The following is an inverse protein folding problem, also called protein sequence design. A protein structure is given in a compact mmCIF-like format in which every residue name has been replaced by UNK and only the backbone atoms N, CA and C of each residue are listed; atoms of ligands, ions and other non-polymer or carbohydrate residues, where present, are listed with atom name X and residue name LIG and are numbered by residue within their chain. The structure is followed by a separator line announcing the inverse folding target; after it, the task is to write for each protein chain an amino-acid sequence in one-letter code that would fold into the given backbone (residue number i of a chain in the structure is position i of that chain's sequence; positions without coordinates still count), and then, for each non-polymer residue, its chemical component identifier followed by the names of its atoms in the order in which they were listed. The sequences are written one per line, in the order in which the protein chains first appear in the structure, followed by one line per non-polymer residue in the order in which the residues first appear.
data_IF_080120192655
#
_entry.id   IF_080120192655
#
_cell.length_a   1.000
_cell.length_b   1.000
_cell.length_c   1.000
_cell.angle_alpha   90.00
_cell.angle_beta   90.00
_cell.angle_gamma   90.00
#
_symmetry.space_group_name_H-M   'P 1'
#
loop_
_entity.id
_entity.type
_entity.pdbx_description
1 polymer ?
#
# COMPACT_ATOMS: atom_id res chain seq x y z
N UNK A 1 4.29 26.30 5.55
CA UNK A 1 5.50 25.42 5.16
C UNK A 1 6.03 24.74 6.59
N UNK A 2 5.62 23.61 7.01
CA UNK A 2 6.07 23.17 8.30
C UNK A 2 7.80 22.43 7.55
N UNK A 3 8.21 22.85 8.26
CA UNK A 3 9.86 22.71 8.03
C UNK A 3 10.11 20.52 8.18
N UNK A 4 10.56 20.38 6.87
CA UNK A 4 10.49 18.68 7.01
C UNK A 4 11.75 18.53 7.85
N UNK A 5 11.65 18.40 9.06
CA UNK A 5 12.70 17.38 9.66
C UNK A 5 12.37 16.12 9.98
N UNK A 6 13.82 15.93 9.43
CA UNK A 6 14.41 14.65 8.97
C UNK A 6 14.17 13.54 10.16
N UNK A 7 13.52 12.72 10.94
CA UNK A 7 13.94 12.12 11.61
C UNK A 7 14.53 10.45 11.64
N UNK A 8 14.72 10.25 10.86
CA UNK A 8 15.50 8.90 10.38
C UNK A 8 16.68 9.16 8.97
N UNK A 9 17.74 8.73 8.82
CA UNK A 9 18.20 9.26 7.79
C UNK A 9 19.08 8.00 8.15
N UNK A 10 19.64 6.99 6.34
CA UNK A 10 20.43 6.48 6.37
C UNK A 10 21.52 6.89 5.38
N UNK A 11 22.82 6.85 5.56
CA UNK A 11 23.61 7.51 4.19
C UNK A 11 24.66 6.13 4.17
N UNK A 12 24.28 5.64 2.91
CA UNK A 12 25.60 4.59 2.06
C UNK A 12 25.35 3.58 3.11
N UNK A 13 24.17 3.00 3.86
CA UNK A 13 24.21 2.00 4.72
C UNK A 13 24.52 0.52 4.14
N UNK A 14 25.53 -0.47 4.49
CA UNK A 14 25.88 -1.62 4.18
C UNK A 14 25.89 -2.27 5.20
N UNK A 15 25.37 -3.82 4.75
CA UNK A 15 25.10 -4.83 5.79
C UNK A 15 25.65 -6.23 4.85
N UNK A 16 26.87 -6.32 5.54
CA UNK A 16 27.17 -7.76 5.03
C UNK A 16 27.62 -8.94 6.29
N UNK A 17 26.65 -9.90 6.41
CA UNK A 17 27.25 -11.18 7.64
C UNK A 17 27.80 -11.85 6.82
N UNK A 18 29.11 -12.19 7.86
CA UNK A 18 30.42 -13.34 7.44
C UNK A 18 31.44 -12.82 8.09
N UNK A 19 32.86 -13.56 8.32
CA UNK A 19 33.84 -12.96 8.67
C UNK A 19 34.43 -11.78 8.10
N UNK A 20 34.37 -11.38 6.18
CA UNK A 20 34.88 -10.89 5.33
C UNK A 20 34.40 -9.63 4.90
N UNK A 21 33.32 -9.00 6.07
CA UNK A 21 32.15 -8.01 5.46
C UNK A 21 32.95 -6.64 5.04
N UNK A 22 34.32 -6.50 5.76
CA UNK A 22 34.54 -5.16 5.01
C UNK A 22 35.26 -5.92 4.03
N UNK A 23 35.66 -6.63 3.41
CA UNK A 23 36.33 -6.76 2.17
C UNK A 23 35.18 -6.94 1.13
N UNK A 24 34.24 -7.65 1.54
CA UNK A 24 32.63 -7.77 0.84
C UNK A 24 32.32 -6.27 0.04
N UNK A 25 32.36 -5.20 1.22
CA UNK A 25 31.84 -3.82 1.19
C UNK A 25 32.76 -3.01 0.13
N UNK A 26 34.40 -3.32 0.13
CA UNK A 26 35.34 -2.93 -0.45
C UNK A 26 34.80 -3.21 -2.20
N UNK A 27 34.76 -4.72 -2.54
CA UNK A 27 34.19 -5.07 -3.76
C UNK A 27 32.71 -4.49 -4.25
N UNK A 28 31.61 -4.56 -3.62
CA UNK A 28 30.77 -3.79 -3.79
C UNK A 28 30.63 -2.73 -4.16
N UNK A 29 31.91 -1.65 -3.39
CA UNK A 29 31.89 -0.16 -3.75
C UNK A 29 32.75 0.32 -4.80
N UNK A 30 33.18 -0.64 -5.33
CA UNK A 30 34.28 -1.00 -6.83
C UNK A 30 33.18 -1.87 -7.90
N UNK A 31 31.86 -1.60 -8.07
CA UNK A 31 30.94 -2.20 -9.07
C UNK A 31 30.94 -3.79 -9.05
N UNK A 32 31.26 -4.70 -7.98
CA UNK A 32 30.79 -5.96 -7.89
C UNK A 32 29.61 -6.22 -7.43
N UNK A 33 28.78 -7.41 -8.16
CA UNK A 33 27.95 -7.60 -8.25
C UNK A 33 27.48 -8.52 -6.68
N UNK A 34 25.88 -8.67 -6.32
CA UNK A 34 25.86 -9.56 -5.07
C UNK A 34 26.51 -10.66 -5.09
N UNK A 35 26.29 -11.44 -6.38
CA UNK A 35 26.56 -12.74 -6.16
C UNK A 35 28.02 -12.96 -6.13
N UNK A 36 29.00 -11.78 -6.84
CA UNK A 36 30.28 -12.04 -7.21
C UNK A 36 30.99 -12.01 -5.03
N UNK A 37 30.37 -11.44 -4.47
CA UNK A 37 30.88 -10.98 -3.36
C UNK A 37 30.03 -12.03 -2.51
N UNK A 38 29.20 -13.01 -2.72
CA UNK A 38 28.71 -14.37 -1.84
C UNK A 38 29.87 -15.32 -1.32
N UNK A 39 30.80 -15.57 -1.71
CA UNK A 39 32.22 -15.99 -1.02
C UNK A 39 32.57 -15.82 0.02
N UNK A 40 32.91 -14.19 -0.07
CA UNK A 40 32.98 -13.31 1.40
C UNK A 40 31.95 -13.02 2.51
N UNK A 41 30.74 -13.35 2.11
CA UNK A 41 29.20 -12.80 3.13
C UNK A 41 28.48 -12.85 2.09
N UNK A 42 27.35 -13.25 3.16
CA UNK A 42 26.01 -12.27 2.42
C UNK A 42 25.82 -10.83 2.55
N UNK A 43 25.81 -10.46 1.05
CA UNK A 43 25.63 -8.94 1.60
C UNK A 43 24.13 -8.70 1.36
N UNK A 44 23.23 -8.27 2.72
CA UNK A 44 22.05 -7.81 2.70
C UNK A 44 21.20 -7.31 2.39
N UNK A 45 22.14 -5.93 3.35
CA UNK A 45 21.70 -4.24 2.59
C UNK A 45 23.04 -3.73 1.66
N UNK A 46 22.63 -2.80 0.63
CA UNK A 46 23.85 -2.32 -0.40
C UNK A 46 23.41 -1.10 -0.52
N UNK A 47 24.52 -0.26 0.19
CA UNK A 47 24.12 1.69 -0.27
C UNK A 47 23.04 1.58 -0.34
N UNK A 48 22.43 1.65 1.13
CA UNK A 48 20.73 2.09 1.35
C UNK A 48 20.84 3.39 1.62
N UNK A 49 20.58 4.52 0.75
CA UNK A 49 20.66 5.77 1.52
C UNK A 49 18.86 6.79 1.16
N UNK A 50 18.35 6.78 1.93
CA UNK A 50 17.01 7.50 2.53
C UNK A 50 17.18 8.51 3.75
N UNK A 51 15.88 9.05 3.54
CA UNK A 51 14.92 10.01 4.87
C UNK A 51 14.07 9.60 4.85
N UNK A 52 13.89 9.83 6.30
CA UNK A 52 11.99 9.59 6.11
C UNK A 52 11.88 10.94 7.36
N UNK A 53 10.84 11.84 6.92
CA UNK A 53 10.40 12.94 7.74
C UNK A 53 9.42 12.45 9.25
N UNK A 54 9.44 13.58 9.88
CA UNK A 54 8.70 13.29 11.41
C UNK A 54 7.29 13.51 10.91
N UNK A 55 6.52 12.18 11.40
CA UNK A 55 4.97 11.79 10.76
C UNK A 55 4.73 11.18 9.74
N UNK A 56 5.73 10.71 9.09
CA UNK A 56 5.66 10.30 7.41
C UNK A 56 5.45 8.73 7.79
N UNK A 57 4.82 8.25 7.02
CA UNK A 57 4.44 6.68 6.67
C UNK A 57 5.37 6.17 5.63
N UNK A 58 6.50 5.57 5.81
CA UNK A 58 7.47 5.36 4.82
C UNK A 58 7.31 3.93 4.75
N UNK A 59 7.25 3.19 3.47
CA UNK A 59 6.93 1.91 3.18
C UNK A 59 8.43 1.28 2.27
N UNK A 60 8.86 0.53 2.90
CA UNK A 60 9.87 -0.21 2.35
C UNK A 60 9.38 -1.67 1.68
N UNK A 61 9.43 -1.73 0.66
CA UNK A 61 8.53 -2.83 0.19
C UNK A 61 9.86 -3.59 -1.23
N UNK A 62 9.30 -5.04 -1.62
CA UNK A 62 10.48 -5.64 -2.31
C UNK A 62 10.12 -7.23 -1.75
N UNK A 63 10.79 -8.12 -2.74
CA UNK A 63 10.60 -9.59 -3.05
C UNK A 63 10.95 -9.92 -1.19
N UNK A 64 10.70 -11.27 -0.82
CA UNK A 64 11.59 -12.12 0.00
C UNK A 64 13.04 -11.93 0.10
N UNK A 65 14.02 -11.86 0.82
CA UNK A 65 15.05 -12.09 0.71
C UNK A 65 16.10 -10.37 0.02
N UNK A 66 14.81 -9.61 -0.56
CA UNK A 66 15.61 -8.05 -0.96
C UNK A 66 16.32 -7.42 -0.13
N UNK A 67 15.90 -8.30 1.46
CA UNK A 67 17.16 -7.23 2.51
C UNK A 67 15.90 -6.07 3.69
N UNK A 68 14.94 -6.08 3.31
CA UNK A 68 13.84 -5.16 4.03
C UNK A 68 13.87 -5.15 5.21
N UNK A 69 13.54 -6.35 6.12
CA UNK A 69 13.76 -6.87 7.18
C UNK A 69 15.07 -7.22 8.10
N UNK A 70 16.59 -6.93 7.33
CA UNK A 70 17.71 -6.47 7.76
C UNK A 70 17.54 -5.16 7.75
N UNK A 71 17.04 -4.15 6.73
CA UNK A 71 17.52 -2.44 6.92
C UNK A 71 16.52 -2.01 8.31
N UNK A 72 15.51 -2.83 8.28
CA UNK A 72 14.79 -2.19 9.49
C UNK A 72 14.85 -3.05 10.81
N UNK A 73 15.64 -3.87 11.22
CA UNK A 73 16.49 -4.30 12.26
C UNK A 73 17.82 -3.03 12.40
N UNK A 74 18.30 -2.75 11.47
CA UNK A 74 19.33 -2.06 11.53
C UNK A 74 18.89 -0.86 11.93
N UNK A 75 17.90 -0.01 11.66
CA UNK A 75 17.00 1.65 12.09
C UNK A 75 16.67 0.98 13.53
N UNK A 76 16.58 -0.06 13.94
CA UNK A 76 15.92 -0.53 15.46
C UNK A 76 17.49 -0.73 16.12
N UNK A 77 18.99 -0.43 15.44
CA UNK A 77 20.22 -0.94 15.72
C UNK A 77 20.17 -2.81 16.70
N UNK A 78 19.51 -3.04 16.00
CA UNK A 78 19.48 -4.83 16.54
C UNK A 78 20.86 -5.32 15.94
N UNK A 79 21.01 -4.58 14.35
CA UNK A 79 22.16 -5.08 13.88
C UNK A 79 22.82 -3.91 13.44
N UNK A 80 24.18 -4.14 14.03
CA UNK A 80 25.49 -2.34 13.29
C UNK A 80 25.32 -2.67 11.98
N UNK A 81 25.22 -1.80 10.96
CA UNK A 81 26.00 -1.29 10.20
C UNK A 81 27.15 -1.78 9.64
N UNK A 82 27.85 -2.58 8.61
CA UNK A 82 28.97 -3.25 8.30
C UNK A 82 29.87 -1.83 7.48
N UNK A 83 29.18 -0.48 7.16
CA UNK A 83 29.66 0.66 6.88
C UNK A 83 28.38 1.81 6.60
N UNK A 84 28.85 2.68 6.45
CA UNK A 84 28.03 3.46 5.66
C UNK A 84 27.46 4.08 7.34
N UNK A 85 26.44 5.12 7.84
CA UNK A 85 25.55 5.56 8.81
C UNK A 85 24.23 5.19 8.69
N UNK A 86 23.78 5.49 9.87
CA UNK A 86 21.88 5.03 10.20
C UNK A 86 21.84 6.51 11.50
N UNK A 87 21.34 7.49 11.32
CA UNK A 87 21.02 8.16 12.72
C UNK A 87 19.45 7.92 12.71
N UNK A 88 18.95 8.45 13.90
CA UNK A 88 17.72 8.80 14.83
C UNK A 88 18.08 9.90 15.21
N UNK A 89 17.35 11.00 14.59
CA UNK A 89 17.64 12.27 15.00
C UNK A 89 19.45 12.32 15.13
N UNK A 90 19.49 12.88 16.00
CA UNK A 90 20.95 13.15 16.21
C UNK A 90 21.82 11.82 16.49
N UNK A 91 21.35 10.85 16.81
CA UNK A 91 21.93 9.44 17.19
C UNK A 91 22.69 9.04 16.23
N UNK A 92 24.04 8.42 16.07
CA UNK A 92 24.07 7.27 14.68
C UNK A 92 24.25 6.62 15.52
N UNK A 93 23.67 5.48 14.72
CA UNK A 93 23.78 3.97 15.41
C UNK A 93 24.44 2.87 15.35
N UNK A 94 25.67 3.52 14.59
CA UNK A 94 27.00 2.74 13.70
C UNK A 94 28.24 2.96 15.08
N UNK A 95 28.15 4.21 15.80
CA UNK A 95 28.90 4.24 16.93
C UNK A 95 27.73 4.85 18.31
N UNK A 96 27.13 4.70 18.61
CA UNK A 96 26.05 5.13 19.92
C UNK A 96 26.49 3.46 20.40
N UNK A 97 27.21 4.37 22.08
CA UNK A 97 27.31 3.53 23.33
C UNK A 97 26.26 1.97 23.31
N UNK A 98 26.54 1.03 23.77
CA UNK A 98 25.28 0.21 24.37
C UNK A 98 24.15 1.04 25.23
N UNK A 99 24.88 1.51 25.96
CA UNK A 99 23.93 2.24 27.10
C UNK A 99 23.10 3.52 26.71
N UNK A 100 23.53 3.72 25.11
CA UNK A 100 22.52 5.15 25.01
C UNK A 100 22.20 4.44 23.82
N UNK A 101 22.03 3.05 22.99
CA UNK A 101 21.34 2.20 22.02
C UNK A 101 20.15 1.89 22.78
N UNK A 102 20.43 1.09 24.09
CA UNK A 102 19.27 0.59 24.84
C UNK A 102 18.45 1.48 24.88
N UNK A 103 18.78 3.28 25.76
CA UNK A 103 17.91 4.41 26.15
C UNK A 103 17.25 4.61 24.88
N UNK A 104 17.86 4.92 23.68
CA UNK A 104 17.15 4.67 22.33
C UNK A 104 16.07 4.03 22.21
N UNK A 105 16.03 2.60 22.16
CA UNK A 105 15.10 1.69 21.77
C UNK A 105 14.24 1.55 23.17
N UNK A 106 13.76 2.36 24.27
CA UNK A 106 13.33 2.69 25.03
C UNK A 106 11.94 3.52 25.34
N UNK A 107 12.73 4.56 24.53
CA UNK A 107 12.02 5.83 24.99
C UNK A 107 11.33 6.43 23.05
N UNK A 108 12.64 6.26 22.40
CA UNK A 108 12.20 6.45 20.68
C UNK A 108 11.74 5.90 20.04
N UNK A 109 11.71 4.35 20.17
CA UNK A 109 11.81 3.27 18.92
C UNK A 109 11.04 1.90 19.81
N UNK A 110 9.47 1.80 18.85
CA UNK A 110 8.70 0.37 18.70
C UNK A 110 9.11 -0.29 18.21
N UNK A 111 8.91 -1.48 18.18
CA UNK A 111 8.95 -2.49 17.00
C UNK A 111 7.58 -3.17 16.98
N UNK A 112 7.40 -3.80 16.37
CA UNK A 112 6.10 -5.04 15.93
C UNK A 112 6.80 -5.90 15.02
N UNK A 113 6.99 -7.17 15.38
CA UNK A 113 7.72 -7.86 14.57
C UNK A 113 6.50 -9.05 13.77
N UNK A 114 7.27 -9.68 12.46
CA UNK A 114 6.24 -10.49 12.13
C UNK A 114 6.03 -12.18 12.67
N UNK A 115 7.09 -12.26 13.41
CA UNK A 115 6.71 -13.29 14.45
C UNK A 115 6.03 -12.62 15.34
N UNK A 116 4.70 -12.94 16.14
CA UNK A 116 4.59 -11.75 17.12
C UNK A 116 5.40 -11.51 18.52
N UNK A 117 6.16 -12.16 18.68
CA UNK A 117 7.34 -12.44 20.00
C UNK A 117 6.92 -11.90 21.14
N UNK A 118 5.79 -12.41 21.34
CA UNK A 118 5.04 -12.21 22.97
C UNK A 118 5.70 -13.13 23.95
N UNK A 119 5.70 -12.74 25.09
CA UNK A 119 6.19 -13.72 26.64
C UNK A 119 4.91 -14.47 26.83
N UNK A 120 5.44 -15.96 26.21
CA UNK A 120 4.06 -16.91 26.17
C UNK A 120 3.98 -17.32 27.50
N UNK A 121 4.53 -16.73 28.84
CA UNK A 121 4.43 -16.82 30.12
C UNK A 121 3.58 -15.58 30.57
N UNK A 122 3.46 -14.45 30.00
CA UNK A 122 2.48 -13.32 30.36
C UNK A 122 1.29 -13.19 29.76
N UNK A 123 0.08 -12.50 30.39
CA UNK A 123 -0.84 -12.36 29.94
C UNK A 123 -1.23 -11.39 28.83
N UNK A 124 -2.13 -11.32 27.94
CA UNK A 124 -2.23 -10.20 27.18
C UNK A 124 -2.07 -8.70 27.73
N UNK A 125 -2.49 -8.37 28.75
CA UNK A 125 -2.43 -6.83 29.47
C UNK A 125 -0.95 -6.72 29.77
N UNK A 126 0.30 -7.63 30.14
CA UNK A 126 0.96 -7.43 30.91
C UNK A 126 2.34 -7.98 29.61
N UNK A 127 1.61 -8.12 28.10
CA UNK A 127 2.15 -8.22 26.97
C UNK A 127 2.38 -6.87 26.80
N UNK A 128 1.10 -6.28 26.54
CA UNK A 128 1.06 -4.92 26.50
C UNK A 128 1.91 -3.90 27.25
N UNK A 129 1.54 -3.93 28.46
CA UNK A 129 2.25 -2.80 29.21
C UNK A 129 3.97 -3.26 29.74
N UNK A 130 4.49 -4.44 29.12
CA UNK A 130 5.74 -4.50 29.14
C UNK A 130 6.88 -3.38 28.92
N UNK A 131 6.65 -2.78 27.75
CA UNK A 131 7.91 -1.74 27.47
C UNK A 131 7.58 -0.46 28.56
N UNK A 132 6.58 -0.25 29.26
CA UNK A 132 5.83 1.04 30.23
C UNK A 132 7.00 -0.19 31.68
N UNK A 133 6.86 -1.15 32.42
CA UNK A 133 7.56 -1.77 32.74
C UNK A 133 9.42 -1.41 32.99
N UNK A 134 9.70 -1.91 31.60
CA UNK A 134 10.78 -1.64 30.98
C UNK A 134 11.49 -0.50 31.38
N UNK A 135 10.88 0.97 31.33
CA UNK A 135 10.93 2.30 31.03
C UNK A 135 10.51 2.83 32.98
N UNK A 136 10.02 1.92 33.57
CA UNK A 136 10.11 2.26 35.53
C UNK A 136 8.80 2.26 35.30
N UNK A 137 7.78 2.92 34.46
CA UNK A 137 6.31 3.62 35.19
C UNK A 137 5.82 2.23 36.06
N UNK A 138 4.69 2.78 37.17
CA UNK A 138 4.14 2.46 38.14
C UNK A 138 2.88 1.31 37.26
N UNK A 139 2.98 0.03 38.24
CA UNK A 139 1.67 -0.93 37.81
C UNK A 139 1.16 -0.77 37.40
N UNK A 140 -0.14 0.68 38.51
CA UNK A 140 -1.28 0.84 38.16
C UNK A 140 -1.37 1.98 36.54
N UNK A 141 -0.40 2.92 36.45
CA UNK A 141 -0.08 3.86 35.37
C UNK A 141 0.05 3.15 34.36
N UNK A 142 0.97 1.74 34.12
CA UNK A 142 0.62 1.17 33.03
C UNK A 142 -0.14 -0.04 32.46
N UNK A 143 -0.68 -0.40 33.32
CA UNK A 143 -1.91 -1.21 33.27
C UNK A 143 -3.30 -0.37 32.48
N UNK A 144 -3.28 0.80 33.12
CA UNK A 144 -4.30 1.71 33.04
C UNK A 144 -3.93 1.93 31.21
N UNK A 145 -2.86 2.28 30.44
CA UNK A 145 -2.16 3.09 29.06
C UNK A 145 -1.92 1.41 28.69
N UNK A 146 -1.48 0.49 29.03
CA UNK A 146 -1.69 -0.88 28.26
C UNK A 146 -3.08 -1.56 28.24
N UNK A 147 -3.72 -1.30 28.40
CA UNK A 147 -5.50 -1.44 28.40
C UNK A 147 -5.77 -0.63 27.30
N UNK A 148 -5.65 1.11 27.71
CA UNK A 148 -6.15 1.93 26.35
C UNK A 148 -5.48 1.34 25.28
N UNK A 149 -4.67 1.30 24.95
CA UNK A 149 -4.00 0.31 23.65
C UNK A 149 -4.70 -1.17 22.98
N UNK A 150 -4.95 -2.06 24.42
CA UNK A 150 -5.46 -2.85 23.88
C UNK A 150 -6.95 -2.45 23.83
N UNK A 151 -8.08 -1.82 24.08
CA UNK A 151 -8.95 -1.13 23.24
C UNK A 151 -8.68 -0.69 22.07
N UNK A 152 -8.11 -0.11 21.31
CA UNK A 152 -7.35 0.72 20.67
C UNK A 152 -7.46 -0.87 19.35
N UNK A 153 -6.79 -1.50 19.66
CA UNK A 153 -6.77 -2.90 18.81
C UNK A 153 -7.72 -3.92 18.97
N UNK A 154 -9.04 -3.51 19.32
CA UNK A 154 -10.22 -4.58 19.71
C UNK A 154 -9.82 -5.72 20.17
N UNK A 155 -9.16 -5.39 21.48
CA UNK A 155 -8.73 -6.85 22.31
C UNK A 155 -9.09 -6.44 24.02
N UNK A 156 -10.41 -5.91 23.90
CA UNK A 156 -10.93 -5.58 25.52
C UNK A 156 -11.64 -6.90 25.66
N UNK A 157 -11.37 -7.18 27.00
CA UNK A 157 -12.03 -8.50 27.51
C UNK A 157 -11.16 -10.19 27.45
N UNK A 158 -9.85 -9.45 26.94
CA UNK A 158 -9.05 -10.37 26.48
C UNK A 158 -7.34 -10.21 27.66
N UNK A 159 -7.71 -9.53 28.38
CA UNK A 159 -6.59 -8.98 28.95
C UNK A 159 -5.81 -9.74 30.19
N UNK A 160 -6.59 -10.59 30.38
CA UNK A 160 -5.85 -11.66 31.31
C UNK A 160 -5.81 -13.09 31.00
N UNK A 161 -5.92 -12.91 29.32
CA UNK A 161 -5.79 -14.13 28.44
C UNK A 161 -4.32 -14.46 27.90
N UNK A 162 -3.66 -15.82 28.27
CA UNK A 162 -2.14 -15.85 27.42
C UNK A 162 -2.37 -16.03 26.14
N UNK A 163 -1.08 -15.60 25.64
CA UNK A 163 -0.77 -15.61 23.88
C UNK A 163 -1.23 -17.27 22.95
N UNK A 164 -1.19 -18.20 24.34
CA UNK A 164 -1.75 -19.17 23.29
C UNK A 164 -3.31 -20.08 23.27
N UNK A 165 -3.72 -18.86 24.10
CA UNK A 165 -4.88 -19.10 23.91
C UNK A 165 -5.72 -18.18 22.92
N UNK A 166 -5.05 -17.16 21.71
CA UNK A 166 -5.47 -16.29 21.18
C UNK A 166 -4.88 -17.05 19.57
N UNK A 167 -5.63 -16.58 18.69
CA UNK A 167 -5.57 -16.43 17.16
C UNK A 167 -4.78 -16.04 16.62
N UNK A 168 -4.02 -16.23 15.07
CA UNK A 168 -3.06 -15.17 15.07
C UNK A 168 -2.81 -13.92 14.83
N UNK A 169 -4.22 -13.64 14.35
CA UNK A 169 -4.66 -12.03 14.53
C UNK A 169 -4.53 -11.18 15.78
N UNK A 170 -5.03 -11.99 16.34
CA UNK A 170 -5.39 -11.71 17.78
C UNK A 170 -3.48 -11.11 18.46
N UNK A 171 -2.59 -12.36 18.44
CA UNK A 171 -1.54 -11.99 18.76
C UNK A 171 -0.74 -11.25 17.99
N UNK A 172 -1.07 -10.63 16.65
CA UNK A 172 -0.93 -9.94 16.11
C UNK A 172 -1.02 -8.18 16.77
N UNK A 173 -2.66 -8.17 17.16
CA UNK A 173 -3.05 -7.05 17.66
C UNK A 173 -2.75 -6.95 19.12
N UNK A 174 -2.23 -8.06 19.64
CA UNK A 174 -1.68 -7.88 21.12
C UNK A 174 0.01 -6.93 20.87
N UNK A 175 0.82 -7.59 19.85
CA UNK A 175 2.02 -6.88 19.52
C UNK A 175 2.05 -5.65 19.09
N UNK A 176 1.10 -5.23 18.27
CA UNK A 176 0.81 -3.82 18.13
C UNK A 176 0.20 -2.80 19.10
N UNK A 177 -0.61 -3.35 20.01
CA UNK A 177 -0.93 -2.91 21.60
C UNK A 177 0.09 -2.50 22.41
N UNK A 178 1.20 -3.70 22.23
CA UNK A 178 2.00 -3.26 23.26
C UNK A 178 2.97 -2.06 22.73
N UNK A 179 3.26 -1.86 21.10
CA UNK A 179 3.99 -1.24 20.30
C UNK A 179 3.54 0.96 20.90
N UNK A 180 2.12 0.23 21.12
CA UNK A 180 1.24 1.63 20.59
C UNK A 180 1.67 2.12 22.39
N UNK A 181 1.31 1.30 23.06
CA UNK A 181 1.77 1.63 24.66
C UNK A 181 2.57 2.39 24.92
N UNK A 182 4.08 1.88 24.31
CA UNK A 182 5.27 2.50 24.19
C UNK A 182 5.52 3.74 24.35
N UNK A 183 4.28 3.97 23.56
CA UNK A 183 4.34 5.48 23.29
C UNK A 183 5.33 6.60 22.55
N UNK A 184 6.58 5.62 22.00
CA UNK A 184 7.57 6.13 20.91
C UNK A 184 7.52 7.11 20.04
N UNK A 185 8.21 7.85 19.60
CA UNK A 185 8.30 8.91 18.24
C UNK A 185 8.45 7.99 16.99
N UNK A 186 9.09 6.92 17.14
CA UNK A 186 9.16 6.20 15.60
C UNK A 186 8.50 4.71 15.88
N UNK A 187 8.28 4.20 15.17
CA UNK A 187 7.19 2.81 14.98
C UNK A 187 8.40 2.23 13.68
N UNK A 188 8.30 0.99 14.24
CA UNK A 188 9.59 -0.15 12.86
C UNK A 188 8.54 -1.39 12.72
N UNK A 189 7.66 -1.78 11.58
CA UNK A 189 6.36 -2.38 11.22
C UNK A 189 7.25 -3.20 10.43
N UNK A 190 7.45 -4.73 10.64
CA UNK A 190 8.28 -5.51 9.97
C UNK A 190 7.14 -6.65 9.68
N UNK A 191 6.13 -6.35 8.41
CA UNK A 191 5.17 -7.19 7.67
C UNK A 191 4.20 -7.82 8.92
N UNK A 192 3.83 -6.39 9.32
CA UNK A 192 3.29 -6.63 10.53
C UNK A 192 1.30 -7.06 10.53
N UNK A 193 1.06 -6.86 9.35
CA UNK A 193 -0.28 -7.44 8.89
C UNK A 193 -0.46 -8.29 8.18
N UNK A 194 0.73 -9.07 7.75
CA UNK A 194 0.58 -10.36 6.74
C UNK A 194 -0.01 -12.10 7.17
N UNK A 195 0.01 -11.95 8.46
CA UNK A 195 -0.93 -12.87 9.46
C UNK A 195 -2.59 -12.64 9.66
N UNK A 196 -2.67 -11.44 8.98
CA UNK A 196 -4.04 -11.25 9.06
C UNK A 196 -5.37 -11.40 7.87
N UNK A 197 -6.15 -12.12 8.29
CA UNK A 197 -7.24 -12.02 7.65
C UNK A 197 -7.63 -10.44 6.40
N UNK A 198 -7.96 -10.11 5.26
CA UNK A 198 -8.83 -9.36 4.79
C UNK A 198 -9.38 -8.38 5.15
N UNK A 199 -10.62 -8.90 6.15
CA UNK A 199 -10.98 -7.95 6.91
C UNK A 199 -10.59 -6.70 7.67
N UNK A 200 -9.88 -7.80 9.14
CA UNK A 200 -9.03 -7.35 10.16
C UNK A 200 -7.89 -6.57 9.32
N UNK A 201 -7.17 -6.66 8.10
CA UNK A 201 -6.08 -6.26 8.07
C UNK A 201 -6.41 -4.71 7.36
N UNK A 202 -7.39 -4.43 6.49
CA UNK A 202 -8.05 -3.60 6.31
C UNK A 202 -8.79 -2.54 7.39
N UNK A 203 -8.82 -2.71 8.49
CA UNK A 203 -9.52 -2.46 9.74
C UNK A 203 -8.68 -1.58 10.84
N UNK A 204 -6.92 -2.69 10.73
CA UNK A 204 -5.77 -2.18 11.41
C UNK A 204 -5.02 -1.39 10.77
N UNK A 205 -5.14 -1.37 9.05
CA UNK A 205 -4.45 -0.16 7.89
C UNK A 205 -5.35 1.07 8.77
N UNK A 206 -6.62 0.73 8.62
CA UNK A 206 -7.56 2.21 8.88
C UNK A 206 -7.08 3.01 10.20
N UNK A 207 -6.94 1.92 11.33
CA UNK A 207 -6.15 2.45 12.35
C UNK A 207 -5.09 2.67 12.40
N UNK A 208 -4.24 2.45 11.78
CA UNK A 208 -2.73 2.82 11.36
C UNK A 208 -2.97 4.57 11.19
N UNK A 209 -3.50 4.51 10.01
CA UNK A 209 -3.76 5.67 9.23
C UNK A 209 -4.63 6.67 10.51
N UNK A 210 -5.24 6.87 10.90
CA UNK A 210 -5.90 7.17 12.04
C UNK A 210 -5.02 7.61 13.54
N UNK A 211 -3.91 6.56 13.59
CA UNK A 211 -2.96 6.99 14.74
C UNK A 211 -1.80 7.63 14.27
N UNK A 212 -1.09 7.69 13.15
CA UNK A 212 -0.78 8.60 12.50
C UNK A 212 -1.09 10.39 12.03
N UNK A 213 -2.20 10.35 12.02
CA UNK A 213 -2.88 11.50 11.92
C UNK A 213 -3.22 11.64 13.04
N UNK A 214 -3.40 11.30 14.44
CA UNK A 214 -3.85 12.00 15.27
C UNK A 214 -2.72 12.18 16.65
N UNK A 215 -1.27 11.23 16.02
CA UNK A 215 -0.59 11.18 17.18
C UNK A 215 0.81 11.58 16.80
N UNK A 216 1.02 12.05 14.86
CA UNK A 216 2.30 12.36 14.43
C UNK A 216 3.45 11.64 14.27
N UNK A 217 3.04 9.83 14.57
CA UNK A 217 3.81 9.31 14.68
C UNK A 217 4.67 8.96 13.15
N UNK A 218 6.28 8.70 13.65
CA UNK A 218 7.10 8.17 12.27
C UNK A 218 6.73 6.70 12.27
N UNK A 219 6.61 6.64 11.29
CA UNK A 219 6.59 4.74 10.91
C UNK A 219 7.45 4.05 9.45
N UNK A 220 8.10 3.78 9.87
CA UNK A 220 8.40 2.64 8.66
C UNK A 220 7.68 1.32 8.88
N UNK A 221 7.61 1.09 7.48
CA UNK A 221 6.31 0.06 7.38
C UNK A 221 7.05 -1.12 6.06
N UNK A 222 7.48 -2.08 6.65
CA UNK A 222 7.53 -3.32 5.71
C UNK A 222 6.76 -4.44 5.17
N UNK A 223 6.50 -4.37 3.91
CA UNK A 223 5.35 -4.88 3.22
C UNK A 223 5.66 -5.63 2.09
N UNK A 224 5.70 -6.80 1.62
CA UNK A 224 5.95 -7.91 0.64
C UNK A 224 4.25 -7.46 -0.68
N UNK A 225 3.20 -6.54 0.16
CA UNK A 225 2.19 -6.32 -0.68
C UNK A 225 1.87 -5.21 -1.44
N UNK A 226 1.60 -4.67 -2.48
CA UNK A 226 1.71 -3.74 -3.16
C UNK A 226 0.50 -2.48 -2.98
N UNK A 227 -0.32 -3.16 -2.53
CA UNK A 227 -1.59 -2.76 -2.50
C UNK A 227 -1.77 -1.82 -1.05
N UNK A 228 -0.88 -2.93 -0.21
CA UNK A 228 -0.97 -2.23 1.41
C UNK A 228 0.23 -0.72 1.47
N UNK A 229 1.23 -1.40 0.45
CA UNK A 229 2.34 0.22 0.04
C UNK A 229 1.94 1.44 0.05
N UNK A 230 0.79 1.13 -1.27
CA UNK A 230 0.37 2.16 -1.88
C UNK A 230 -1.00 2.65 -0.93
N UNK A 231 -1.63 2.33 -0.11
CA UNK A 231 -2.63 1.90 0.96
C UNK A 231 -2.14 3.26 2.20
N UNK A 232 -0.99 2.88 2.29
CA UNK A 232 -0.50 3.29 3.46
C UNK A 232 0.74 4.22 3.46
N UNK A 233 1.35 3.97 2.33
CA UNK A 233 2.97 4.64 2.57
C UNK A 233 2.52 6.54 1.92
N UNK A 234 3.34 7.22 2.41
CA UNK A 234 3.60 8.89 1.96
C UNK A 234 4.37 8.34 1.27
N UNK A 235 5.75 7.70 1.26
CA UNK A 235 6.59 7.26 0.35
C UNK A 235 7.29 5.87 0.53
N UNK A 236 7.14 5.15 -0.83
CA UNK A 236 7.46 4.05 -1.09
C UNK A 236 8.92 3.91 -1.40
N UNK A 237 9.76 2.94 -0.80
CA UNK A 237 11.42 2.52 -1.15
C UNK A 237 10.97 1.21 -1.37
N UNK A 238 11.19 0.55 -2.72
CA UNK A 238 11.45 -0.34 -3.60
C UNK A 238 12.79 -1.16 -3.31
N UNK A 239 12.80 -2.48 -2.60
CA UNK A 239 13.96 -3.12 -2.76
C UNK A 239 14.47 -4.26 -3.30
N UNK A 240 15.12 -4.32 -4.24
CA UNK A 240 15.63 -5.21 -4.68
C UNK A 240 17.60 -5.77 -4.53
N UNK A 241 17.39 -7.27 -4.08
CA UNK A 241 19.07 -7.80 -4.22
C UNK A 241 19.67 -6.48 -3.00
N UNK A 242 19.11 -6.28 -1.83
CA UNK A 242 19.96 -5.46 -0.86
C UNK A 242 19.83 -3.84 -1.10
N UNK A 243 19.33 -3.25 -2.53
CA UNK A 243 19.67 -2.00 -2.92
C UNK A 243 18.15 -1.64 -2.57
N UNK A 244 18.39 -0.34 -2.56
CA UNK A 244 16.94 0.25 -3.06
C UNK A 244 17.33 0.85 -4.63
N UNK A 245 15.86 0.44 -5.61
CA UNK A 245 15.96 0.55 -6.84
C UNK A 245 15.35 2.00 -6.88
N UNK A 246 14.03 2.44 -6.11
CA UNK A 246 13.41 3.48 -6.57
C UNK A 246 13.00 4.11 -5.03
N UNK A 247 12.60 5.31 -4.72
CA UNK A 247 12.23 5.72 -4.14
C UNK A 247 10.90 6.81 -4.49
N UNK A 248 9.73 6.46 -3.89
CA UNK A 248 8.74 7.78 -4.90
C UNK A 248 7.22 7.94 -3.59
N UNK A 249 6.33 8.68 -4.30
CA UNK A 249 5.52 8.62 -3.61
C UNK A 249 4.53 7.29 -4.89
N UNK A 250 3.05 6.80 -3.66
CA UNK A 250 2.19 6.15 -4.78
C UNK A 250 2.23 6.28 -6.05
N UNK A 251 2.06 7.27 -6.51
CA UNK A 251 1.89 7.77 -7.63
C UNK A 251 2.69 8.13 -8.63
N UNK A 252 4.04 8.14 -8.14
CA UNK A 252 5.81 8.09 -8.85
C UNK A 252 5.77 6.63 -9.04
N UNK A 253 5.54 5.95 -8.40
CA UNK A 253 6.06 4.30 -8.39
C UNK A 253 5.45 4.03 -9.50
N UNK A 254 3.66 4.10 -9.76
CA UNK A 254 3.12 3.81 -10.47
C UNK A 254 3.10 4.02 -11.63
N UNK A 255 3.36 6.04 -11.85
CA UNK A 255 3.23 6.24 -13.29
C UNK A 255 4.71 6.48 -13.71
N UNK A 256 5.96 6.74 -12.72
CA UNK A 256 7.53 6.66 -13.54
C UNK A 256 8.15 5.49 -12.92
N UNK A 257 7.74 4.32 -13.38
CA UNK A 257 8.42 3.18 -13.23
C UNK A 257 9.95 3.38 -13.44
N UNK A 258 10.89 3.49 -12.13
CA UNK A 258 12.35 3.67 -12.43
C UNK A 258 13.51 2.76 -13.14
N UNK A 259 12.86 0.92 -13.39
CA UNK A 259 13.11 -0.03 -14.06
C UNK A 259 12.28 -0.87 -14.38
N UNK A 260 12.39 -1.97 -15.44
CA UNK A 260 11.21 -3.08 -15.91
C UNK A 260 11.20 -3.85 -14.41
N UNK A 261 11.93 -3.86 -13.64
CA UNK A 261 11.66 -4.60 -12.13
C UNK A 261 10.33 -4.01 -11.62
N UNK A 262 10.65 -2.99 -11.34
CA UNK A 262 9.66 -2.05 -10.66
C UNK A 262 8.26 -1.66 -11.91
N UNK A 263 8.35 -1.68 -12.79
CA UNK A 263 7.33 -1.57 -13.98
C UNK A 263 6.71 -3.20 -13.78
N UNK A 264 7.21 -4.27 -13.72
CA UNK A 264 6.56 -5.58 -13.73
C UNK A 264 6.12 -5.50 -12.42
N UNK A 265 6.62 -4.73 -11.16
CA UNK A 265 5.95 -4.98 -9.39
C UNK A 265 4.57 -4.40 -9.89
N UNK A 266 4.60 -3.09 -9.85
CA UNK A 266 3.26 -2.87 -10.28
C UNK A 266 2.18 -2.45 -11.24
N UNK A 267 2.42 -3.85 -12.14
CA UNK A 267 1.59 -4.23 -13.12
C UNK A 267 -0.02 -4.45 -13.18
N UNK A 268 0.02 -5.09 -11.62
CA UNK A 268 -1.62 -5.64 -11.39
C UNK A 268 -1.86 -5.26 -9.90
N UNK A 269 -1.44 -3.57 -10.05
CA UNK A 269 -1.96 -2.85 -9.00
C UNK A 269 -3.20 -1.54 -9.54
N UNK A 270 -3.89 -1.89 -9.22
CA UNK A 270 -5.64 -1.37 -9.22
C UNK A 270 -5.13 0.51 -9.27
N UNK A 271 -4.67 0.68 -10.41
CA UNK A 271 -4.40 2.07 -10.84
C UNK A 271 -5.40 3.07 -10.18
N UNK A 272 -6.87 2.45 -10.60
CA UNK A 272 -8.48 3.44 -10.35
C UNK A 272 -8.08 4.14 -8.69
N UNK A 273 -7.55 3.22 -8.03
CA UNK A 273 -7.70 3.53 -6.51
C UNK A 273 -6.59 4.83 -5.85
N UNK A 274 -5.34 4.38 -6.70
CA UNK A 274 -3.87 4.97 -6.49
C UNK A 274 -4.01 6.63 -6.83
N UNK A 275 -4.28 6.13 -8.46
CA UNK A 275 -4.27 7.83 -8.78
C UNK A 275 -5.20 8.78 -8.49
N UNK A 276 -4.98 9.68 -9.07
CA UNK A 276 -5.66 11.24 -8.67
C UNK A 276 -6.24 12.25 -9.59
N UNK A 277 -7.30 12.64 -9.69
CA UNK A 277 -7.66 13.69 -10.23
C UNK A 277 -6.40 14.23 -11.17
N UNK A 278 -5.93 15.02 -9.47
CA UNK A 278 -4.52 16.32 -9.61
C UNK A 278 -3.36 15.43 -10.68
N UNK A 279 -3.38 14.10 -10.52
CA UNK A 279 -2.49 13.30 -11.25
C UNK A 279 -2.70 13.61 -12.98
N UNK A 280 -3.25 13.20 -12.97
CA UNK A 280 -4.30 12.72 -14.78
C UNK A 280 -4.63 14.24 -15.68
N UNK A 281 -4.85 15.38 -14.67
CA UNK A 281 -5.48 16.52 -15.11
C UNK A 281 -4.93 17.43 -15.78
N UNK A 282 -5.60 18.33 -16.56
CA UNK A 282 -4.78 19.10 -17.82
C UNK A 282 -5.63 20.70 -17.34
N UNK A 283 -4.63 21.84 -18.10
CA UNK A 283 -5.21 22.97 -18.40
C UNK A 283 -6.75 23.07 -18.57
N UNK A 284 -7.64 23.69 -18.47
CA UNK A 284 -8.79 23.62 -19.18
C UNK A 284 -8.28 24.42 -20.42
N UNK A 285 -8.96 23.99 -21.91
CA UNK A 285 -8.51 24.62 -22.41
C UNK A 285 -9.44 25.87 -23.06
N UNK A 286 -10.80 25.86 -23.04
CA UNK A 286 -11.78 27.03 -22.69
C UNK A 286 -12.06 27.34 -21.70
N UNK A 287 -11.98 28.56 -21.29
CA UNK A 287 -12.46 29.21 -19.93
C UNK A 287 -13.27 30.30 -19.75
N UNK A 288 -14.34 30.79 -19.56
CA UNK A 288 -14.85 31.61 -20.20
C UNK A 288 -15.63 32.83 -18.87
N UNK A 289 -15.30 33.95 -18.14
CA UNK A 289 -16.19 34.43 -17.01
C UNK A 289 -17.76 34.60 -17.73
N UNK A 290 -17.99 34.29 -16.37
CA UNK A 290 -19.89 34.04 -16.16
C UNK A 290 -20.80 35.81 -16.66
N UNK A 291 -19.90 36.95 -16.25
CA UNK A 291 -19.89 38.27 -16.56
C UNK A 291 -19.85 38.87 -17.99
N UNK A 292 -19.21 37.28 -18.85
CA UNK A 292 -19.01 37.59 -20.33
C UNK A 292 -19.98 38.15 -20.94
N UNK A 293 -19.67 38.68 -22.43
CA UNK A 293 -20.70 38.68 -23.33
C UNK A 293 -20.91 37.22 -24.17
N UNK A 294 -21.49 36.77 -24.89
CA UNK A 294 -21.98 35.82 -25.91
C UNK A 294 -20.85 35.63 -26.59
N UNK A 295 -20.80 37.08 -27.55
CA UNK A 295 -19.47 37.05 -28.16
C UNK A 295 -18.00 36.97 -27.77
N UNK A 296 -17.92 37.11 -26.45
CA UNK A 296 -16.34 36.40 -26.37
C UNK A 296 -16.40 35.24 -26.12
N UNK A 297 -17.41 34.48 -25.38
CA UNK A 297 -17.22 33.26 -25.45
C UNK A 297 -17.00 32.25 -26.37
N UNK A 298 -18.18 32.73 -27.55
CA UNK A 298 -17.98 32.22 -28.73
C UNK A 298 -16.74 32.39 -29.75
N UNK A 299 -16.37 33.67 -29.58
CA UNK A 299 -14.58 33.82 -30.22
C UNK A 299 -13.59 32.74 -29.18
N UNK A 300 -13.85 32.59 -27.96
CA UNK A 300 -12.81 32.17 -27.42
C UNK A 300 -13.02 30.15 -27.78
N UNK A 301 -14.32 30.13 -27.69
CA UNK A 301 -14.54 28.60 -28.53
C UNK A 301 -14.02 28.43 -29.82
N UNK A 302 -14.37 29.82 -30.26
CA UNK A 302 -13.37 29.54 -32.04
C UNK A 302 -12.21 28.93 -32.08
N UNK A 303 -11.42 30.38 -31.39
CA UNK A 303 -9.75 29.61 -31.18
C UNK A 303 -9.25 28.47 -30.73
N UNK A 304 -9.88 27.95 -29.85
CA UNK A 304 -9.54 26.87 -29.12
C UNK A 304 -10.36 25.42 -29.68
N UNK A 305 -11.13 26.01 -30.86
CA UNK A 305 -11.76 24.65 -31.66
C UNK A 305 -12.82 23.95 -30.92
N UNK A 306 -13.12 24.46 -29.80
CA UNK A 306 -14.25 23.80 -28.59
C UNK A 306 -15.36 23.87 -29.14
N UNK A 307 -16.59 23.41 -28.77
CA UNK A 307 -18.05 23.41 -28.80
C UNK A 307 -18.98 23.47 -27.34
N UNK A 308 -17.53 23.68 -26.31
CA UNK A 308 -18.53 24.40 -25.10
C UNK A 308 -16.65 25.06 -24.57
N UNK A 309 -17.42 25.60 -23.05
CA UNK A 309 -16.66 26.16 -22.68
C UNK A 309 -17.05 26.26 -21.06
N UNK A 310 -15.60 25.65 -20.04
CA UNK A 310 -15.75 26.27 -18.89
C UNK A 310 -16.21 27.54 -18.23
N UNK A 311 -17.15 27.63 -17.59
CA UNK A 311 -17.59 28.88 -16.95
C UNK A 311 -17.09 29.42 -15.11
N UNK A 312 -16.38 30.57 -14.96
CA UNK A 312 -16.37 31.18 -14.00
C UNK A 312 -16.55 32.39 -13.70
N UNK A 313 -17.00 32.33 -12.06
CA UNK A 313 -17.59 33.39 -11.75
C UNK A 313 -16.13 34.57 -11.43
N UNK A 314 -16.26 35.93 -10.72
CA UNK A 314 -15.50 36.99 -10.58
C UNK A 314 -13.71 36.54 -9.45
N UNK A 315 -14.40 35.50 -8.75
CA UNK A 315 -13.52 34.76 -7.91
C UNK A 315 -12.77 33.85 -8.44
N UNK A 316 -12.83 33.58 -9.73
CA UNK A 316 -12.26 32.11 -10.35
C UNK A 316 -13.23 30.95 -9.64
N UNK A 317 -14.10 30.81 -9.18
CA UNK A 317 -14.76 29.49 -8.90
C UNK A 317 -15.81 29.42 -10.55
N UNK A 318 -15.84 28.05 -10.39
CA UNK A 318 -16.15 27.20 -11.24
C UNK A 318 -17.99 27.39 -10.83
N UNK A 319 -18.41 27.74 -12.26
CA UNK A 319 -19.96 28.57 -12.19
C UNK A 319 -20.75 27.05 -12.96
N UNK A 320 -20.20 26.66 -14.14
CA UNK A 320 -20.54 25.58 -14.78
C UNK A 320 -20.14 25.24 -16.57
N UNK A 321 -21.01 24.79 -17.26
CA UNK A 321 -20.65 24.89 -18.69
C UNK A 321 -21.74 25.74 -19.66
N UNK A 322 -21.37 25.91 -20.36
CA UNK A 322 -22.06 26.49 -22.08
C UNK A 322 -21.68 25.83 -23.23
N UNK A 323 -22.88 26.08 -23.99
CA UNK A 323 -22.29 25.20 -25.28
C UNK A 323 -22.38 26.41 -26.13
N UNK A 324 -22.18 25.89 -27.36
CA UNK A 324 -21.77 26.88 -28.20
C UNK A 324 -23.14 27.37 -29.11
N UNK A 325 -23.82 26.46 -29.15
CA UNK A 325 -25.46 26.63 -29.77
C UNK A 325 -26.18 27.15 -28.64
N UNK A 326 -26.18 26.69 -27.60
CA UNK A 326 -26.96 27.77 -26.59
C UNK A 326 -26.34 29.01 -26.44
N UNK A 327 -24.88 29.70 -26.48
CA UNK A 327 -24.00 30.96 -26.94
C UNK A 327 -24.27 31.44 -27.96
N UNK A 328 -24.88 30.71 -28.84
CA UNK A 328 -25.03 31.75 -30.10
C UNK A 328 -26.43 31.63 -29.93
N UNK A 329 -27.52 30.99 -29.50
CA UNK A 329 -28.85 31.41 -29.12
C UNK A 329 -28.95 32.94 -28.62
N UNK A 330 -28.35 32.75 -27.10
CA UNK A 330 -27.98 33.97 -26.30
C UNK A 330 -27.72 35.62 -27.19
N UNK A 331 -26.62 34.85 -28.07
CA UNK A 331 -26.00 36.35 -28.77
C UNK A 331 -27.05 37.13 -29.73
N UNK A 332 -27.82 36.25 -30.21
CA UNK A 332 -28.87 36.36 -31.12
C UNK A 332 -30.03 37.11 -31.03
N UNK A 333 -30.40 36.87 -29.36
CA UNK A 333 -31.24 37.44 -28.52
C UNK A 333 -30.67 38.46 -28.16
N UNK A 334 -29.32 39.07 -27.83
CA UNK A 334 -28.56 40.38 -27.14
C UNK A 334 -28.68 40.33 -25.70
N UNK A 335 -28.24 38.70 -25.26
CA UNK A 335 -28.26 38.58 -24.16
C UNK A 335 -26.74 39.60 -23.84
N UNK A 336 -26.36 39.91 -22.47
CA UNK A 336 -25.78 41.01 -22.04
C UNK A 336 -24.29 39.94 -20.87
N UNK A 337 -24.99 38.94 -21.09
CA UNK A 337 -23.88 37.81 -20.14
C UNK A 337 -24.61 36.46 -20.83
N UNK A 338 -23.92 35.21 -19.82
CA UNK A 338 -24.15 33.94 -19.84
C UNK A 338 -24.69 33.23 -19.29
N UNK A 339 -25.22 34.09 -17.99
CA UNK A 339 -26.13 33.42 -16.85
C UNK A 339 -27.45 32.51 -17.23
N UNK A 340 -28.46 33.53 -18.46
CA UNK A 340 -29.29 32.29 -18.91
C UNK A 340 -29.14 31.21 -19.70
N UNK A 341 -27.91 31.16 -19.84
CA UNK A 341 -27.57 29.80 -20.74
C UNK A 341 -26.64 28.71 -20.06
N UNK A 342 -26.27 29.48 -18.43
CA UNK A 342 -25.37 28.58 -18.03
C UNK A 342 -26.08 27.20 -17.52
N UNK A 343 -25.67 26.25 -17.96
CA UNK A 343 -26.07 24.71 -17.25
C UNK A 343 -24.98 24.61 -16.30
N UNK A 344 -25.83 24.26 -14.66
CA UNK A 344 -24.39 23.76 -13.56
C UNK A 344 -24.16 22.24 -14.21
N UNK A 345 -22.84 22.01 -13.83
CA UNK A 345 -22.31 21.19 -13.81
C UNK A 345 -22.15 20.59 -12.50
N UNK A 346 -22.50 19.50 -12.16
CA UNK A 346 -22.74 18.72 -10.96
C UNK A 346 -21.60 17.13 -10.68
N UNK A 347 -20.68 17.44 -12.12
CA UNK A 347 -19.55 16.45 -12.32
C UNK A 347 -18.01 16.88 -11.75
N UNK A 348 -18.67 17.52 -11.30
CA UNK A 348 -16.90 18.51 -10.79
C UNK A 348 -16.23 17.32 -9.38
N UNK A 349 -15.11 17.18 -9.58
CA UNK A 349 -14.17 16.09 -8.67
C UNK A 349 -13.04 16.95 -8.12
N UNK A 350 -12.44 16.56 -6.77
CA UNK A 350 -11.79 17.72 -6.00
C UNK A 350 -10.31 16.89 -6.65
N UNK A 351 -9.36 17.58 -6.75
CA UNK A 351 -7.65 17.19 -7.11
C UNK A 351 -7.48 15.71 -6.62
N UNK A 352 -7.71 15.70 -5.40
CA UNK A 352 -7.70 14.07 -4.51
C UNK A 352 -8.69 13.10 -4.50
N UNK A 353 -9.63 13.38 -5.35
CA UNK A 353 -10.56 12.47 -6.28
C UNK A 353 -9.71 10.72 -7.21
N UNK A 354 -9.92 9.75 -6.29
CA UNK A 354 -9.56 8.90 -6.94
C UNK A 354 -10.09 8.37 -8.19
N UNK A 355 -9.29 8.25 -8.90
CA UNK A 355 -9.62 7.67 -10.81
C UNK A 355 -11.10 6.99 -10.82
N UNK A 356 -11.40 6.10 -9.53
CA UNK A 356 -12.39 5.29 -9.75
C UNK A 356 -13.67 6.10 -9.14
N UNK A 357 -13.70 7.57 -9.06
CA UNK A 357 -14.70 8.25 -8.58
C UNK A 357 -15.20 9.15 -9.77
N UNK A 358 -14.12 9.04 -10.64
CA UNK A 358 -14.40 10.24 -11.90
C UNK A 358 -15.07 9.46 -13.02
N UNK A 359 -14.79 8.20 -13.33
CA UNK A 359 -15.38 7.62 -14.16
C UNK A 359 -16.77 7.58 -14.41
N UNK A 360 -17.78 7.52 -13.28
CA UNK A 360 -18.90 7.77 -13.70
C UNK A 360 -19.28 9.48 -14.03
N UNK A 361 -18.60 10.50 -13.61
CA UNK A 361 -18.55 11.72 -14.09
C UNK A 361 -18.32 12.03 -15.72
N UNK A 362 -17.28 10.94 -15.76
CA UNK A 362 -16.53 11.02 -17.53
C UNK A 362 -17.46 10.14 -18.25
N UNK A 363 -18.41 9.10 -18.01
CA UNK A 363 -19.57 8.34 -19.02
C UNK A 363 -20.53 9.41 -19.21
N UNK A 364 -20.98 10.22 -18.42
CA UNK A 364 -22.33 10.68 -18.57
C UNK A 364 -22.30 11.70 -19.60
N UNK A 365 -20.63 12.40 -20.28
CA UNK A 365 -20.55 13.47 -20.34
C UNK A 365 -19.36 13.17 -22.03
N UNK A 366 -19.39 13.90 -22.71
CA UNK A 366 -18.46 14.35 -23.90
C UNK A 366 -17.10 14.92 -23.36
N UNK A 367 -17.95 15.95 -22.51
CA UNK A 367 -16.83 17.39 -21.91
C UNK A 367 -15.87 16.72 -21.15
N UNK A 368 -14.68 17.04 -20.76
CA UNK A 368 -13.64 16.54 -19.73
C UNK A 368 -14.26 17.04 -18.41
N UNK A 369 -13.89 16.22 -16.97
CA UNK A 369 -14.76 16.43 -16.10
C UNK A 369 -13.62 17.54 -15.66
N UNK A 370 -14.43 18.68 -15.04
CA UNK A 370 -14.17 19.69 -14.10
C UNK A 370 -12.83 19.21 -12.50
N UNK A 371 -11.97 19.60 -12.65
CA UNK A 371 -11.71 19.36 -11.14
C UNK A 371 -11.50 21.00 -10.36
N UNK A 372 -12.16 20.88 -9.64
CA UNK A 372 -12.29 22.57 -8.27
C UNK A 372 -11.35 22.06 -7.17
N UNK A 373 -10.82 22.73 -6.59
CA UNK A 373 -10.04 23.31 -5.31
C UNK A 373 -11.10 23.29 -3.78
N UNK A 374 -10.59 23.06 -2.72
CA UNK A 374 -11.81 23.05 -1.68
C UNK A 374 -12.39 24.88 -1.90
N UNK A 375 -11.83 25.50 -2.33
CA UNK A 375 -12.52 26.82 -2.00
C UNK A 375 -13.28 27.20 -3.63
N UNK A 376 -13.41 26.04 -4.17
CA UNK A 376 -14.33 25.92 -5.32
C UNK A 376 -14.20 26.62 -7.02
N UNK A 377 -12.45 27.10 -6.37
CA UNK A 377 -12.05 27.28 -7.72
C UNK A 377 -11.78 26.06 -9.25
N UNK A 378 -11.79 26.41 -10.26
CA UNK A 378 -11.47 25.38 -11.18
C UNK A 378 -9.98 25.67 -11.54
N UNK A 379 -9.26 24.07 -11.01
CA UNK A 379 -7.83 24.18 -11.03
C UNK A 379 -7.24 23.37 -12.27
N UNK A 380 -8.28 22.35 -12.83
CA UNK A 380 -8.02 21.69 -13.70
C UNK A 380 -9.25 20.86 -14.86
N UNK A 381 -9.10 19.79 -16.05
CA UNK A 381 -10.08 19.63 -16.08
C UNK A 381 -9.37 17.77 -16.60
N UNK A 382 -10.09 16.42 -16.46
CA UNK A 382 -9.50 15.57 -16.73
C UNK A 382 -10.30 15.18 -17.76
N UNK A 383 -9.49 14.65 -19.06
CA UNK A 383 -9.97 14.52 -20.30
C UNK A 383 -10.04 12.75 -20.09
N UNK A 384 -11.44 12.42 -20.95
CA UNK A 384 -11.41 11.11 -20.98
C UNK A 384 -10.39 9.89 -21.70
N UNK A 385 -9.58 10.66 -22.61
CA UNK A 385 -8.54 10.25 -23.59
C UNK A 385 -7.56 9.75 -22.11
N UNK A 386 -7.36 10.62 -21.19
CA UNK A 386 -6.35 10.76 -19.95
C UNK A 386 -6.72 9.78 -18.82
N UNK A 387 -7.63 9.70 -18.63
CA UNK A 387 -8.22 8.80 -17.82
C UNK A 387 -8.29 7.07 -18.06
N UNK A 388 -8.77 7.12 -19.51
CA UNK A 388 -8.23 6.10 -20.39
C UNK A 388 -6.05 5.53 -20.06
N UNK A 389 -5.68 6.38 -20.60
CA UNK A 389 -4.39 6.57 -20.81
C UNK A 389 -3.76 5.69 -19.19
N UNK A 390 -4.39 6.66 -18.26
CA UNK A 390 -3.61 5.85 -17.16
C UNK A 390 -4.15 4.59 -16.40
N UNK A 391 -4.94 3.87 -16.88
CA UNK A 391 -5.49 2.66 -16.65
C UNK A 391 -4.38 1.66 -17.35
N UNK A 392 -4.22 2.06 -18.73
CA UNK A 392 -2.86 0.82 -19.22
C UNK A 392 -1.58 1.31 -18.61
N UNK A 393 -1.00 -0.21 -18.28
CA UNK A 393 0.16 -0.54 -17.47
C UNK A 393 1.09 0.46 -18.64
N UNK A 394 2.29 0.61 -18.51
CA UNK A 394 3.56 1.07 -19.18
C UNK A 394 3.36 -0.07 -19.99
N UNK A 395 3.41 -0.20 -21.50
CA UNK A 395 4.06 -0.90 -22.15
C UNK A 395 5.53 -1.90 -21.49
N UNK A 396 5.38 -2.93 -21.36
CA UNK A 396 6.62 -4.24 -20.96
C UNK A 396 6.71 -5.27 -22.31
N UNK A 397 6.68 -4.22 -23.32
CA UNK A 397 6.96 -4.91 -24.55
C UNK A 397 8.38 -4.18 -25.72
N UNK A 398 9.14 -5.02 -24.84
CA UNK A 398 10.81 -4.82 -26.20
C UNK A 398 11.73 -5.24 -25.65
N UNK A 399 11.49 -6.70 -25.24
CA UNK A 399 12.47 -8.00 -24.75
C UNK A 399 12.05 -8.82 -25.91
N UNK A 400 12.55 -8.16 -27.33
CA UNK A 400 13.32 -9.45 -28.25
C UNK A 400 14.18 -10.83 -27.47
N UNK A 401 13.58 -12.05 -28.11
CA UNK A 401 14.59 -12.47 -27.37
C UNK A 401 16.21 -12.76 -28.34
N UNK A 402 17.36 -11.96 -27.75
CA UNK A 402 18.72 -12.22 -28.39
C UNK A 402 19.10 -13.52 -29.38
N UNK A 403 18.94 -13.92 -30.02
CA UNK A 403 19.71 -15.47 -30.81
C UNK A 403 21.08 -15.02 -30.76
N UNK A 404 21.54 -15.26 -30.12
CA UNK A 404 22.92 -15.24 -30.37
C UNK A 404 22.97 -17.08 -30.26
N UNK A 405 23.37 -17.49 -32.23
CA UNK A 405 24.24 -18.82 -32.39
C UNK A 405 25.33 -18.91 -32.57
N UNK A 406 25.79 -19.90 -31.71
CA UNK A 406 27.09 -20.46 -32.60
C UNK A 406 28.70 -20.25 -31.44
N UNK A 407 29.31 -21.40 -30.61
CA UNK A 407 29.87 -22.03 -31.28
C UNK A 407 30.31 -23.11 -30.37
N UNK A 408 30.34 -24.77 -31.21
CA UNK A 408 31.01 -25.48 -30.22
C UNK A 408 30.22 -26.82 -29.35
N UNK A 409 29.88 -27.91 -29.60
CA UNK A 409 29.91 -29.00 -29.99
C UNK A 409 30.04 -30.10 -29.21
N UNK A 410 29.49 -31.54 -28.72
CA UNK A 410 29.79 -32.61 -29.19
C UNK A 410 28.29 -33.38 -28.96
N UNK A 411 28.45 -34.30 -29.70
CA UNK A 411 27.40 -35.90 -30.26
C UNK A 411 26.74 -36.34 -28.97
N UNK A 412 25.22 -36.58 -29.28
CA UNK A 412 25.33 -38.10 -29.73
C UNK A 412 24.01 -38.14 -30.38
N UNK A 413 23.58 -39.36 -31.37
CA UNK A 413 22.39 -39.94 -32.23
C UNK A 413 22.11 -41.08 -31.33
N UNK A 414 20.58 -40.83 -31.46
CA UNK A 414 19.80 -42.10 -32.08
C UNK A 414 18.20 -41.94 -33.01
N UNK A 415 17.82 -42.69 -33.87
CA UNK A 415 16.88 -42.87 -35.15
C UNK A 415 15.91 -43.35 -34.57
N UNK A 416 14.90 -42.37 -35.45
CA UNK A 416 13.92 -42.78 -36.12
C UNK A 416 12.60 -43.81 -35.83
N UNK A 417 12.16 -44.01 -35.62
CA UNK A 417 10.77 -44.34 -36.64
C UNK A 417 9.72 -43.67 -36.34
N UNK A 418 8.71 -43.97 -37.55
CA UNK A 418 7.43 -43.09 -38.15
C UNK A 418 6.32 -44.34 -37.65
N UNK A 419 5.04 -44.09 -38.00
CA UNK A 419 4.12 -44.15 -38.82
C UNK A 419 2.58 -43.72 -38.12
N UNK A 420 1.96 -43.10 -38.71
CA UNK A 420 0.86 -42.73 -38.77
C UNK A 420 -0.14 -43.77 -39.86
N UNK A 421 -1.86 -43.35 -40.54
CA UNK A 421 -2.66 -43.32 -39.38
C UNK A 421 -3.77 -44.13 -39.90
N UNK A 422 -5.36 -44.02 -38.84
CA UNK A 422 -5.96 -44.37 -40.25
C UNK A 422 -7.58 -44.49 -38.43
N UNK A 423 -8.45 -43.70 -38.37
CA UNK A 423 -9.64 -43.66 -39.09
C UNK A 423 -10.85 -44.72 -38.93
N UNK A 424 -11.78 -44.60 -38.10
CA UNK A 424 -13.21 -44.34 -38.99
C UNK A 424 -14.24 -44.89 -37.59
N UNK A 425 -15.08 -43.73 -37.63
CA UNK A 425 -16.65 -43.82 -37.26
C UNK A 425 -17.38 -45.22 -36.42
N UNK A 426 -18.54 -44.10 -36.00
CA UNK A 426 -20.16 -45.02 -36.23
C UNK A 426 -20.39 -45.97 -34.78
N UNK A 427 -21.53 -46.26 -33.71
CA UNK A 427 -22.64 -45.61 -33.90
C UNK A 427 -23.13 -45.94 -32.46
N UNK A 428 -24.14 -45.26 -32.15
CA UNK A 428 -25.28 -45.04 -30.82
C UNK A 428 -25.82 -46.16 -31.33
N UNK A 429 -25.98 -46.99 -30.19
CA UNK A 429 -27.66 -47.14 -29.73
C UNK A 429 -28.32 -47.86 -28.36
N UNK A 430 -28.47 -46.78 -27.52
CA UNK A 430 -29.92 -47.25 -26.45
C UNK A 430 -30.16 -48.33 -25.43
N UNK A 431 -30.52 -48.45 -24.20
CA UNK A 431 -30.70 -49.15 -23.43
C UNK A 431 -31.97 -50.35 -23.41
N UNK A 432 -32.23 -51.12 -22.15
CA UNK A 432 -33.55 -50.78 -21.16
C UNK A 432 -32.80 -51.58 -19.85
N UNK A 433 -33.73 -50.95 -18.92
CA UNK A 433 -33.36 -51.31 -17.31
C UNK A 433 -34.41 -52.65 -17.15
N UNK A 434 -34.12 -52.75 -15.55
CA UNK A 434 -35.32 -53.39 -15.08
C UNK A 434 -34.25 -55.54 -14.62
N UNK A 435 -34.51 -55.84 -13.21
CA UNK A 435 -34.91 -55.64 -12.06
C UNK A 435 -35.11 -56.62 -11.08
N UNK A 436 -34.84 -56.38 -9.91
CA UNK A 436 -35.04 -57.96 -9.42
C UNK A 436 -34.03 -58.22 -7.80
N UNK A 437 -34.97 -57.79 -6.81
CA UNK A 437 -34.93 -58.03 -5.44
C UNK A 437 -34.54 -59.64 -5.32
N UNK A 438 -33.56 -59.91 -3.92
CA UNK A 438 -34.48 -59.76 -2.74
C UNK A 438 -33.64 -60.30 -1.60
N UNK A 439 -33.79 -59.25 0.02
CA UNK A 439 -33.62 -59.80 1.32
C UNK A 439 -32.44 -60.73 1.63
N UNK A 440 -31.94 -60.78 3.25
CA UNK A 440 -32.34 -59.95 4.19
C UNK A 440 -31.06 -60.86 5.37
N UNK A 441 -30.71 -60.10 6.56
CA UNK A 441 -31.16 -59.66 7.37
C UNK A 441 -30.00 -59.04 8.73
N UNK A 442 -30.13 -58.78 9.38
CA UNK A 442 -29.66 -58.00 10.58
C UNK A 442 -29.80 -56.35 11.52
N UNK A 443 -30.52 -57.27 12.10
CA UNK A 443 -30.87 -56.23 13.63
C UNK A 443 -29.83 -55.64 14.64
N UNK A 444 -30.00 -53.93 15.44
CA UNK A 444 -30.37 -53.39 16.63
C UNK A 444 -29.30 -52.56 16.45
N UNK A 445 -29.54 -51.37 17.36
CA UNK A 445 -31.06 -50.92 18.47
C UNK A 445 -30.60 -48.97 18.32
N UNK A 446 -31.77 -48.49 18.57
CA UNK A 446 -32.02 -47.27 18.79
C UNK A 446 -31.86 -47.48 20.54
N UNK A 447 -31.53 -46.08 21.46
CA UNK A 447 -32.99 -45.18 21.59
C UNK A 447 -31.78 -44.02 22.93
N UNK A 448 -31.96 -42.67 22.91
CA UNK A 448 -31.85 -41.56 23.80
C UNK A 448 -33.22 -42.02 24.59
N UNK A 449 -32.82 -41.40 26.13
CA UNK A 449 -33.46 -40.23 26.75
C UNK A 449 -32.71 -39.87 28.16
N UNK A 450 -32.71 -38.41 28.03
CA UNK A 450 -32.85 -37.41 29.37
C UNK A 450 -32.40 -37.26 31.25
N UNK A 451 -32.50 -36.24 31.41
CA UNK A 451 -32.29 -36.03 32.37
C UNK A 451 -31.81 -34.62 32.49
N UNK A 452 -32.38 -33.73 33.19
CA UNK A 452 -32.84 -32.80 34.06
C UNK A 452 -32.97 -31.01 34.17
N UNK A 453 -33.92 -31.06 34.76
CA UNK A 453 -35.08 -30.02 34.71
C UNK A 453 -34.37 -28.32 35.31
N UNK A 454 -35.12 -27.82 34.59
CA UNK A 454 -35.11 -25.86 35.08
C UNK A 454 -35.76 -25.44 36.71
N UNK A 455 -35.11 -24.58 36.88
CA UNK A 455 -36.47 -23.95 38.55
C UNK A 455 -36.08 -22.67 37.81
N UNK A 456 -37.23 -22.05 37.67
CA UNK A 456 -37.48 -20.55 38.11
C UNK A 456 -37.28 -20.16 39.12
N UNK A 457 -36.95 -18.80 39.50
CA UNK A 457 -36.87 -17.57 40.42
C UNK A 457 -36.33 -16.60 40.25
N UNK A 458 -37.80 -15.38 39.99
CA UNK A 458 -37.20 -13.98 39.48
C UNK A 458 -36.92 -13.04 40.42
N UNK A 459 -37.49 -11.53 40.44
CA UNK A 459 -37.01 -10.17 41.22
C UNK A 459 -35.95 -9.42 40.93
N UNK A 460 -36.58 -8.11 40.30
CA UNK A 460 -36.32 -7.04 40.36
C UNK A 460 -34.95 -6.61 41.84
N UNK A 461 -34.31 -5.59 41.52
CA UNK A 461 -34.38 -4.37 41.54
C UNK A 461 -32.91 -3.55 41.00
#
# INVERSE_FOLDING_TARGET
MTENHTEIRADGAYKVFGRRGGEAVRRLRAGATRDEVKPLGTAAVIDASFEVNRGEIFVVMGLSGSGKSTLIRMLNGLWRPTAGSIHLGDDDLATVSPARLREIRRSKVSMVFQHFALLPHRTVLDNAAYPLEIQGVGRDERNERAMESLRLVGLAGWEDSVPGALSGGMRQRVGLARALAADTDILLMDEAFSALDPLIRREMQEQLLELQGTLGKTIVFITHDLNEAMFLGDRIAMMRDGRIVQIGSSEQILSEPADDYVAQFVADVDRTRVLTAATVMRAPAVTVPLGGGPRQALRTMEQAQASAAFVVDRSRRFAGVVHDDAVLAAQRAGAPDLTGVLETDDRAVRPDAPLAEIFAPSASSTLPVPVVSEDGRLVGVVPRVRLLEAMVPPDTTEAAPDSGEGSGGDAVAETRDDVAPATATHDAFVRPDEGGTTDQTGTTGTTETSKTTERQGGASL
#
